data_IF_583883220464
#
_entry.id   IF_583883220464
#
_cell.length_a   1.000
_cell.length_b   1.000
_cell.length_c   1.000
_cell.angle_alpha   90.00
_cell.angle_beta   90.00
_cell.angle_gamma   90.00
#
_symmetry.space_group_name_H-M   'P 1'
#
loop_
_entity.id
_entity.type
_entity.pdbx_description
1 polymer ?
#
# COMPACT_ATOMS: atom_id res chain seq x y z
N UNK A 1 10.61 -4.37 14.74
CA UNK A 1 10.72 -3.03 14.07
C UNK A 1 10.80 -2.98 12.79
N UNK A 2 9.88 -1.68 12.11
CA UNK A 2 9.04 -1.63 10.96
C UNK A 2 10.35 -0.73 10.29
N UNK A 3 10.42 -1.82 8.68
CA UNK A 3 11.33 -0.83 7.77
C UNK A 3 11.12 0.63 8.21
N UNK A 4 11.04 1.47 8.83
CA UNK A 4 11.45 2.70 8.73
C UNK A 4 12.17 2.81 10.23
N UNK A 5 11.66 2.68 11.49
CA UNK A 5 12.17 2.68 12.59
C UNK A 5 13.78 2.95 12.38
N UNK A 6 14.53 2.22 11.80
CA UNK A 6 16.73 2.51 11.75
C UNK A 6 17.13 3.46 11.41
N UNK A 7 15.48 4.26 9.85
CA UNK A 7 16.28 5.14 8.62
C UNK A 7 15.10 6.44 8.75
N UNK A 8 14.47 6.46 10.51
CA UNK A 8 13.20 7.75 10.08
C UNK A 8 14.36 8.79 10.83
N UNK A 9 13.93 10.07 10.24
CA UNK A 9 14.70 11.03 10.95
C UNK A 9 13.70 11.67 11.42
N UNK A 10 13.12 12.86 11.87
CA UNK A 10 12.26 13.45 12.75
C UNK A 10 11.01 13.73 11.10
N UNK A 11 11.81 14.07 10.25
CA UNK A 11 10.76 14.71 9.04
C UNK A 11 9.99 13.46 8.80
N UNK A 12 10.82 12.25 8.40
CA UNK A 12 10.08 11.29 7.64
C UNK A 12 8.48 10.36 9.02
N UNK A 13 9.27 10.61 10.44
CA UNK A 13 8.28 10.21 11.43
C UNK A 13 6.64 10.89 10.99
N UNK A 14 6.90 12.01 11.53
CA UNK A 14 6.09 13.56 11.15
C UNK A 14 5.38 12.93 10.26
N UNK A 15 5.89 12.55 8.94
CA UNK A 15 5.31 12.47 7.42
C UNK A 15 4.54 11.56 7.30
N UNK A 16 5.01 10.27 7.92
CA UNK A 16 4.48 8.72 8.69
C UNK A 16 2.54 8.97 9.29
N UNK A 17 2.94 9.96 10.39
CA UNK A 17 1.78 9.97 11.30
C UNK A 17 0.98 10.35 10.47
N UNK A 18 1.11 11.46 9.64
CA UNK A 18 0.17 12.36 8.66
C UNK A 18 -0.44 11.35 7.85
N UNK A 19 0.24 9.80 7.09
CA UNK A 19 -0.18 9.28 6.65
C UNK A 19 -1.07 8.20 6.99
N UNK A 20 -0.84 7.59 8.48
CA UNK A 20 -1.21 6.70 8.92
C UNK A 20 -2.80 7.64 9.39
N UNK A 21 -3.07 8.96 10.05
CA UNK A 21 -4.16 9.74 10.34
C UNK A 21 -4.85 10.31 9.95
N UNK A 22 -4.23 10.09 8.31
CA UNK A 22 -5.07 10.64 7.19
C UNK A 22 -6.73 10.77 7.53
N UNK A 23 -7.23 12.72 7.25
CA UNK A 23 -8.83 12.43 7.57
C UNK A 23 -9.72 11.14 6.87
N UNK A 24 -9.55 10.96 5.84
CA UNK A 24 -10.02 9.81 4.98
C UNK A 24 -10.28 8.91 5.79
N UNK A 25 -8.86 7.83 6.65
CA UNK A 25 -9.02 6.75 7.86
C UNK A 25 -9.68 6.90 9.01
N UNK A 26 -9.63 8.44 9.73
CA UNK A 26 -10.30 9.01 10.58
C UNK A 26 -11.73 8.66 10.63
N UNK A 27 -12.44 9.58 9.11
CA UNK A 27 -13.78 9.39 8.87
C UNK A 27 -14.23 7.96 8.78
N UNK A 28 -13.68 6.94 8.24
CA UNK A 28 -13.97 5.66 7.98
C UNK A 28 -14.07 4.98 10.12
N UNK A 29 -13.16 5.25 10.63
CA UNK A 29 -13.00 5.20 11.77
C UNK A 29 -14.28 6.12 12.63
N UNK A 30 -14.50 6.61 12.12
CA UNK A 30 -15.72 7.38 12.93
C UNK A 30 -17.12 6.90 12.28
N UNK A 31 -17.11 6.23 11.20
CA UNK A 31 -18.57 5.88 10.53
C UNK A 31 -19.04 7.03 9.55
N UNK A 32 -18.42 8.17 9.67
CA UNK A 32 -18.95 9.33 8.66
C UNK A 32 -18.33 9.54 7.06
N UNK A 33 -17.46 8.78 7.53
CA UNK A 33 -16.97 8.95 5.68
C UNK A 33 -18.51 8.35 4.63
N UNK A 34 -19.01 8.97 3.30
CA UNK A 34 -19.82 8.48 2.68
C UNK A 34 -19.47 7.26 2.54
N UNK A 35 -20.80 6.14 1.98
CA UNK A 35 -20.36 4.67 1.24
C UNK A 35 -20.06 5.24 -0.33
N UNK A 36 -20.06 6.14 -1.03
CA UNK A 36 -19.67 6.75 -2.59
C UNK A 36 -18.12 7.00 -2.61
N UNK A 37 -17.77 7.41 -1.49
CA UNK A 37 -16.41 7.95 -1.04
C UNK A 37 -15.77 6.25 -0.77
N UNK A 38 -16.03 5.49 0.06
CA UNK A 38 -15.62 3.69 0.36
C UNK A 38 -15.44 3.02 -1.11
N UNK A 39 -16.45 3.37 -2.04
CA UNK A 39 -16.53 3.34 -3.33
C UNK A 39 -15.58 3.42 -4.05
N UNK A 40 -15.38 4.87 -4.47
CA UNK A 40 -14.06 5.48 -4.48
C UNK A 40 -12.72 5.10 -4.44
N UNK A 41 -12.87 4.89 -3.25
CA UNK A 41 -11.90 3.85 -2.26
C UNK A 41 -11.27 2.91 -2.93
N UNK A 42 -12.31 1.70 -3.01
CA UNK A 42 -11.65 0.55 -3.75
C UNK A 42 -11.56 0.80 -5.09
N UNK A 43 -12.54 1.48 -6.10
CA UNK A 43 -11.82 1.80 -7.47
C UNK A 43 -10.06 1.97 -8.00
N UNK A 44 -10.40 2.89 -6.89
CA UNK A 44 -8.75 3.68 -7.44
C UNK A 44 -7.71 2.85 -6.37
N UNK A 45 -7.54 2.61 -5.17
CA UNK A 45 -6.61 1.59 -4.68
C UNK A 45 -6.64 0.06 -5.69
N UNK A 46 -7.52 -0.37 -6.26
CA UNK A 46 -7.26 -1.61 -7.38
C UNK A 46 -6.13 -0.84 -8.49
N UNK A 47 -6.16 0.57 -8.91
CA UNK A 47 -5.06 0.62 -9.32
C UNK A 47 -3.39 0.30 -8.81
N UNK A 48 -3.52 -0.45 -7.90
CA UNK A 48 -2.01 -0.12 -7.39
C UNK A 48 -2.43 -2.14 -7.04
N UNK A 49 -3.71 -2.62 -6.53
CA UNK A 49 -3.37 -3.77 -6.15
C UNK A 49 -3.49 -4.76 -7.49
N UNK A 50 -4.42 -4.37 -8.69
CA UNK A 50 -4.56 -4.69 -9.87
C UNK A 50 -2.90 -4.96 -10.52
N UNK A 51 -2.21 -4.36 -10.17
CA UNK A 51 -0.83 -4.04 -10.87
C UNK A 51 0.52 -4.59 -9.57
N UNK A 52 -0.03 -5.24 -8.65
CA UNK A 52 1.07 -6.21 -8.13
C UNK A 52 1.94 -6.88 -8.20
N UNK A 53 1.40 -7.83 -9.05
CA UNK A 53 1.96 -9.26 -9.50
C UNK A 53 3.08 -8.53 -10.39
N UNK A 54 2.70 -7.18 -11.47
CA UNK A 54 3.75 -6.59 -12.48
C UNK A 54 4.90 -6.02 -11.67
N UNK A 55 4.21 -5.39 -10.57
CA UNK A 55 5.11 -4.19 -9.43
C UNK A 55 6.29 -5.52 -8.86
N UNK A 56 6.16 -6.27 -8.22
CA UNK A 56 6.75 -7.50 -7.65
C UNK A 56 7.42 -8.11 -9.10
N UNK A 57 6.93 -8.72 -10.23
CA UNK A 57 7.64 -8.88 -11.13
C UNK A 57 8.85 -8.42 -11.42
N UNK A 58 8.78 -6.78 -11.36
CA UNK A 58 9.72 -5.92 -11.87
C UNK A 58 11.04 -5.75 -10.72
N UNK A 59 10.80 -5.66 -9.59
CA UNK A 59 10.97 -5.99 -8.31
C UNK A 59 12.45 -7.24 -8.10
N UNK A 60 11.72 -8.29 -8.65
CA UNK A 60 12.50 -9.58 -8.56
C UNK A 60 13.57 -9.69 -10.47
N UNK A 61 13.12 -9.41 -11.42
CA UNK A 61 13.54 -9.50 -12.74
C UNK A 61 14.86 -8.45 -12.48
N UNK A 62 14.67 -6.71 -11.44
CA UNK A 62 15.67 -5.56 -11.36
C UNK A 62 16.86 -6.40 -10.47
N UNK A 63 16.39 -7.58 -9.65
CA UNK A 63 17.51 -7.86 -8.30
C UNK A 63 18.65 -9.07 -9.42
N UNK A 64 19.65 -8.39 -8.71
CA UNK A 64 20.95 -9.60 -9.36
C UNK A 64 21.13 -10.69 -8.50
N UNK A 65 21.31 -9.86 -7.28
CA UNK A 65 21.48 -11.46 -6.12
C UNK A 65 20.55 -12.34 -6.07
N UNK A 66 20.50 -14.06 -6.36
CA UNK A 66 19.51 -14.62 -6.50
C UNK A 66 19.22 -15.30 -5.45
N UNK A 67 19.78 -15.20 -4.08
CA UNK A 67 19.10 -15.47 -2.67
C UNK A 67 17.97 -14.18 -2.37
N UNK A 68 18.46 -12.92 -2.86
CA UNK A 68 17.21 -11.84 -2.42
C UNK A 68 15.90 -12.14 -3.78
N UNK A 69 16.44 -12.37 -5.03
CA UNK A 69 15.27 -12.74 -5.41
C UNK A 69 14.34 -13.62 -5.04
N UNK A 70 15.16 -15.14 -4.79
CA UNK A 70 14.07 -16.03 -3.87
C UNK A 70 13.24 -15.42 -2.66
N UNK A 71 14.12 -14.00 -1.55
CA UNK A 71 13.12 -13.89 -1.08
C UNK A 71 11.78 -12.81 -1.53
N UNK A 72 12.44 -12.05 -2.33
CA UNK A 72 11.01 -11.43 -3.34
C UNK A 72 10.10 -11.90 -3.79
N UNK A 73 10.32 -13.22 -4.20
CA UNK A 73 9.29 -14.45 -4.81
C UNK A 73 8.47 -14.75 -3.34
N UNK A 74 9.21 -15.12 -1.86
CA UNK A 74 8.30 -15.26 -0.71
C UNK A 74 7.55 -14.63 -0.28
N UNK A 75 8.23 -13.04 -0.43
CA UNK A 75 7.30 -12.05 -0.58
C UNK A 75 6.08 -11.60 -1.19
N UNK A 76 5.81 -12.29 -2.36
CA UNK A 76 4.97 -11.88 -3.77
C UNK A 76 4.07 -13.31 -3.19
N UNK A 77 4.12 -14.06 -2.86
CA UNK A 77 3.62 -15.60 -2.28
C UNK A 77 1.98 -15.14 -1.78
N UNK A 78 2.47 -14.73 -0.52
CA UNK A 78 1.32 -14.50 0.45
C UNK A 78 0.25 -13.36 0.45
N UNK A 79 0.45 -12.54 -1.19
CA UNK A 79 -0.25 -11.71 -1.89
C UNK A 79 -1.29 -12.20 -2.77
N UNK A 80 -0.84 -13.03 -3.51
CA UNK A 80 -1.67 -14.21 -4.54
C UNK A 80 -3.30 -14.30 -3.85
N UNK A 81 -3.97 -13.61 -4.86
CA UNK A 81 -5.78 -13.46 -4.79
C UNK A 81 -5.70 -12.20 -3.95
N UNK A 82 -4.74 -11.84 -3.15
CA UNK A 82 -4.92 -10.15 -2.58
C UNK A 82 -6.75 -9.30 -3.32
N UNK A 83 -6.38 -9.35 -4.77
CA UNK A 83 -7.52 -8.43 -5.96
C UNK A 83 -8.88 -9.30 -5.72
N UNK A 84 -8.98 -10.42 -5.44
CA UNK A 84 -10.35 -10.87 -5.56
C UNK A 84 -11.16 -10.51 -3.88
N UNK A 85 -10.20 -9.94 -2.72
CA UNK A 85 -10.32 -9.30 -1.51
C UNK A 85 -11.16 -7.74 -1.80
N UNK A 86 -10.63 -7.43 -2.56
CA UNK A 86 -10.52 -6.48 -2.75
C UNK A 86 -11.41 -6.14 -3.70
N UNK A 87 -12.05 -6.89 -4.59
CA UNK A 87 -13.27 -6.76 -5.42
C UNK A 87 -14.65 -6.88 -4.61
N UNK A 88 -14.22 -8.03 -3.52
CA UNK A 88 -15.13 -8.23 -2.55
C UNK A 88 -16.08 -7.27 -1.51
N UNK A 89 -14.66 -6.44 -1.29
CA UNK A 89 -15.11 -5.10 -0.73
C UNK A 89 -15.84 -4.73 -1.18
N UNK A 90 -15.59 -3.78 -2.54
CA UNK A 90 -15.99 -3.34 -3.25
C UNK A 90 -17.69 -3.59 -3.82
N UNK A 91 -17.84 -4.97 -4.06
CA UNK A 91 -19.05 -5.35 -4.04
C UNK A 91 -19.76 -5.26 -2.69
N UNK A 92 -19.39 -5.82 -1.70
CA UNK A 92 -19.91 -4.97 -0.24
C UNK A 92 -20.48 -3.90 -0.06
N UNK A 93 -19.65 -2.15 -0.99
CA UNK A 93 -19.77 -1.29 -0.76
C UNK A 93 -21.15 -0.85 -1.62
N UNK A 94 -21.40 -1.82 -2.57
CA UNK A 94 -22.18 -1.57 -3.81
C UNK A 94 -21.57 -1.62 -5.13
N UNK A 95 -20.54 -1.97 -5.34
CA UNK A 95 -20.40 -2.07 -6.78
C UNK A 95 -20.40 -3.17 -7.42
N UNK A 96 -20.21 -3.25 -8.64
CA UNK A 96 -19.84 -4.20 -9.63
C UNK A 96 -18.52 -4.43 -9.95
N UNK A 97 -18.27 -6.42 -9.94
CA UNK A 97 -17.18 -6.50 -10.56
C UNK A 97 -16.44 -5.85 -12.12
N UNK A 98 -17.41 -5.21 -12.82
CA UNK A 98 -17.07 -4.62 -14.62
C UNK A 98 -16.61 -3.41 -13.87
N UNK A 99 -17.13 -2.82 -12.53
CA UNK A 99 -16.20 -1.72 -12.56
C UNK A 99 -14.97 -1.17 -12.29
N UNK A 100 -14.28 -2.28 -11.82
CA UNK A 100 -12.65 -2.50 -12.04
C UNK A 100 -12.62 -2.75 -13.04
N UNK A 101 -13.26 -3.30 -14.44
CA UNK A 101 -12.59 -3.08 -15.69
C UNK A 101 -12.25 -2.08 -16.30
N UNK A 102 -13.46 -0.87 -15.78
CA UNK A 102 -13.68 0.37 -16.39
C UNK A 102 -13.00 1.53 -15.50
N UNK A 103 -12.06 1.17 -14.50
CA UNK A 103 -11.42 2.25 -13.47
C UNK A 103 -11.15 3.83 -14.69
N UNK A 104 -11.55 4.70 -14.03
CA UNK A 104 -10.90 5.91 -15.00
C UNK A 104 -10.28 6.25 -13.90
N UNK A 105 -8.96 6.21 -13.79
CA UNK A 105 -7.70 6.87 -13.11
C UNK A 105 -7.91 8.18 -12.85
N UNK A 106 -7.93 8.66 -11.51
CA UNK A 106 -8.20 10.00 -10.73
C UNK A 106 -6.01 10.28 -10.65
N UNK A 107 -5.86 11.20 -11.80
CA UNK A 107 -3.88 11.78 -11.69
C UNK A 107 -3.38 11.46 -10.39
N UNK A 108 -4.07 12.09 -9.37
CA UNK A 108 -3.60 11.84 -8.03
C UNK A 108 -3.36 10.60 -7.17
N UNK A 109 -4.46 9.77 -8.16
CA UNK A 109 -4.10 8.36 -7.38
C UNK A 109 -3.79 7.71 -8.87
N UNK A 110 -3.32 7.76 -9.61
CA UNK A 110 -2.40 7.22 -10.34
C UNK A 110 -0.86 7.44 -10.10
N UNK A 111 -0.60 8.25 -9.38
CA UNK A 111 0.25 9.18 -9.39
C UNK A 111 1.42 8.08 -8.69
N UNK A 112 1.12 7.07 -7.30
CA UNK A 112 1.38 6.33 -6.26
C UNK A 112 1.72 5.24 -7.17
N UNK A 113 1.35 4.48 -8.25
CA UNK A 113 1.22 3.58 -8.88
C UNK A 113 2.17 3.93 -10.07
N UNK A 114 2.40 4.80 -10.74
CA UNK A 114 3.57 5.35 -11.28
C UNK A 114 4.86 5.32 -10.80
N UNK A 115 4.69 6.21 -9.70
CA UNK A 115 6.18 6.03 -8.89
C UNK A 115 6.34 5.10 -8.74
N UNK A 116 5.53 3.83 -8.05
CA UNK A 116 6.57 2.36 -8.08
C UNK A 116 6.64 1.81 -9.34
N UNK A 117 6.08 1.90 -10.42
CA UNK A 117 6.77 1.24 -11.72
C UNK A 117 8.46 1.72 -12.25
N UNK A 118 8.30 3.68 -11.54
CA UNK A 118 9.75 4.23 -11.68
C UNK A 118 10.65 3.98 -11.20
N UNK A 119 10.61 3.27 -9.87
CA UNK A 119 11.38 3.15 -8.45
C UNK A 119 11.91 1.83 -8.85
N UNK A 120 10.69 1.18 -9.07
CA UNK A 120 11.35 -0.78 -9.67
C UNK A 120 11.56 -0.57 -11.02
N UNK A 121 11.61 0.27 -11.90
CA UNK A 121 12.47 0.08 -13.07
C UNK A 121 13.95 0.73 -13.06
N UNK A 122 13.92 1.72 -12.32
CA UNK A 122 15.58 2.85 -12.40
C UNK A 122 16.06 2.96 -11.16
N UNK A 123 15.54 2.42 -9.98
CA UNK A 123 16.13 2.76 -8.62
C UNK A 123 17.38 1.42 -8.08
N UNK A 124 18.20 2.17 -7.09
CA UNK A 124 18.96 0.81 -6.73
C UNK A 124 18.46 -0.54 -5.74
N UNK A 125 18.89 -1.30 -5.71
CA UNK A 125 17.95 -2.18 -4.79
C UNK A 125 17.66 -1.91 -3.46
N UNK A 126 18.06 -1.10 -3.07
CA UNK A 126 17.79 -0.35 -1.36
C UNK A 126 16.68 0.88 -1.58
N UNK A 127 16.64 1.47 -3.00
CA UNK A 127 15.80 2.16 -2.73
C UNK A 127 14.18 1.82 -3.57
N UNK A 128 14.49 0.58 -4.58
CA UNK A 128 13.76 -0.03 -4.92
C UNK A 128 12.76 -0.74 -3.62
N UNK A 129 13.07 -1.50 -2.62
CA UNK A 129 12.64 -2.33 -1.68
C UNK A 129 11.83 -1.01 -0.83
N UNK A 130 12.75 0.09 -0.80
CA UNK A 130 12.68 0.81 0.04
C UNK A 130 11.18 1.84 -0.07
N UNK A 131 10.90 2.16 -1.35
CA UNK A 131 9.89 2.69 -1.58
C UNK A 131 7.89 1.78 -1.60
N UNK A 132 8.42 0.71 -1.89
CA UNK A 132 7.61 -0.33 -1.64
C UNK A 132 7.27 -0.97 -0.45
N UNK A 133 8.29 -1.09 0.35
CA UNK A 133 7.93 -1.63 1.56
C UNK A 133 7.94 -0.57 2.52
N UNK A 134 7.86 0.91 2.52
CA UNK A 134 6.94 1.86 3.69
C UNK A 134 5.92 2.26 3.35
N UNK A 135 5.45 1.90 2.00
CA UNK A 135 4.13 2.00 1.93
C UNK A 135 3.17 1.14 2.19
N UNK A 136 3.80 -0.33 1.92
CA UNK A 136 2.94 -1.53 2.47
C UNK A 136 2.88 -1.36 4.45
N UNK A 137 4.03 -1.21 4.99
CA UNK A 137 4.02 -1.09 6.07
C UNK A 137 3.11 -0.09 6.44
N UNK A 138 2.84 0.75 6.03
CA UNK A 138 1.81 2.02 6.56
C UNK A 138 0.40 1.32 6.11
N UNK A 139 0.11 0.69 5.28
CA UNK A 139 -1.06 0.36 4.63
C UNK A 139 -1.66 -0.64 5.77
N UNK A 140 -0.80 -1.95 5.80
CA UNK A 140 -1.14 -3.34 7.15
C UNK A 140 -1.61 -2.05 7.74
N UNK A 141 -1.02 -1.35 8.87
CA UNK A 141 -0.98 -0.70 10.27
C UNK A 141 -2.61 0.34 9.61
N UNK A 142 -2.87 1.04 8.61
CA UNK A 142 -4.43 1.44 8.43
C UNK A 142 -5.58 0.17 8.93
N UNK A 143 -5.14 -0.65 7.38
CA UNK A 143 -6.14 -1.75 7.44
C UNK A 143 -6.33 -2.55 8.38
N UNK A 144 -5.65 -2.82 9.38
CA UNK A 144 -5.77 -3.25 10.83
C UNK A 144 -6.51 -2.43 11.81
N UNK A 145 -6.64 -1.67 11.62
CA UNK A 145 -6.91 0.07 12.56
C UNK A 145 -8.32 0.57 11.70
N UNK A 146 -8.87 -0.08 10.89
CA UNK A 146 -9.92 0.68 10.11
C UNK A 146 -10.91 -0.67 10.30
N UNK A 147 -10.07 -1.74 9.85
CA UNK A 147 -11.13 -2.85 9.65
C UNK A 147 -12.48 -3.20 10.55
N UNK A 148 -12.40 -3.22 12.56
CA UNK A 148 -13.25 -2.96 12.98
C UNK A 148 -14.55 -1.82 12.93
N UNK A 149 -14.30 -0.90 12.39
CA UNK A 149 -15.19 0.09 12.28
C UNK A 149 -15.85 0.21 10.33
N UNK A 150 -15.32 -0.61 9.53
CA UNK A 150 -15.87 -0.90 8.68
C UNK A 150 -17.32 -1.96 8.96
N UNK A 151 -16.81 -3.18 9.99
CA UNK A 151 -18.13 -3.49 10.63
C UNK A 151 -19.35 -3.15 11.35
N UNK A 152 -18.70 -2.09 12.38
CA UNK A 152 -19.41 -1.44 13.27
C UNK A 152 -20.10 -0.33 12.67
N UNK A 153 -19.38 0.48 11.91
CA UNK A 153 -20.08 1.52 10.95
C UNK A 153 -21.08 1.51 9.62
N UNK A 154 -20.43 0.26 9.00
CA UNK A 154 -21.15 0.03 7.46
C UNK A 154 -21.49 -0.91 7.11
N UNK A 155 -21.84 -1.78 8.81
CA UNK A 155 -22.44 -2.96 8.27
C UNK A 155 -21.80 -4.28 7.61
N UNK A 156 -20.53 -4.82 7.27
CA UNK A 156 -19.67 -5.31 6.65
C UNK A 156 -19.91 -6.74 7.08
N UNK A 157 -19.64 -7.86 6.63
CA UNK A 157 -19.38 -9.20 7.26
C UNK A 157 -17.80 -9.09 7.52
N UNK A 158 -17.28 -10.34 8.12
CA UNK A 158 -15.70 -10.17 8.45
C UNK A 158 -15.02 -10.61 6.82
N UNK A 159 -16.17 -11.75 6.19
CA UNK A 159 -15.67 -11.97 4.66
C UNK A 159 -15.03 -10.98 4.06
N UNK A 160 -16.51 -10.06 3.96
CA UNK A 160 -16.43 -8.36 3.21
C UNK A 160 -15.31 -8.18 3.31
N UNK A 161 -14.59 -7.81 4.49
CA UNK A 161 -13.70 -7.11 5.00
C UNK A 161 -12.03 -7.80 5.34
N UNK A 162 -12.25 -9.12 4.13
CA UNK A 162 -11.13 -9.73 4.11
C UNK A 162 -9.66 -9.06 4.16
N UNK A 163 -9.97 -8.42 3.01
CA UNK A 163 -8.76 -7.44 1.99
C UNK A 163 -8.17 -6.34 3.24
N UNK A 164 -9.05 -6.07 4.44
CA UNK A 164 -8.40 -5.14 5.43
C UNK A 164 -7.45 -6.11 6.46
N UNK A 165 -8.47 -7.11 6.95
CA UNK A 165 -7.68 -7.73 8.20
C UNK A 165 -6.55 -8.73 7.59
N UNK A 166 -6.63 -9.59 6.18
CA UNK A 166 -6.01 -10.37 6.14
C UNK A 166 -4.63 -9.80 5.74
N UNK A 167 -4.25 -8.33 5.64
CA UNK A 167 -2.69 -8.21 6.26
C UNK A 167 -2.17 -7.71 7.45
N UNK A 168 -3.16 -8.80 8.41
CA UNK A 168 -2.06 -9.37 9.79
C UNK A 168 -1.21 -10.37 9.19
N UNK A 169 -1.90 -11.36 8.78
CA UNK A 169 -1.23 -12.71 7.92
C UNK A 169 0.01 -12.40 7.23
N UNK A 170 -0.04 -11.26 6.74
CA UNK A 170 0.94 -10.64 5.54
C UNK A 170 1.91 -9.99 6.39
N UNK A 171 1.59 -9.08 7.34
CA UNK A 171 2.70 -8.97 8.16
C UNK A 171 3.62 -9.72 8.38
N UNK A 172 3.19 -10.64 9.20
CA UNK A 172 3.58 -11.34 9.77
C UNK A 172 5.02 -12.78 9.14
N UNK A 173 4.09 -12.55 7.83
CA UNK A 173 5.28 -13.35 6.41
C UNK A 173 6.19 -11.97 5.76
N UNK A 174 5.73 -11.00 5.82
CA UNK A 174 6.46 -10.14 5.20
C UNK A 174 7.33 -9.68 5.70
N UNK A 175 7.49 -9.00 6.89
CA UNK A 175 8.32 -8.24 8.10
C UNK A 175 9.75 -8.66 8.01
N UNK A 176 9.87 -10.32 8.27
CA UNK A 176 11.09 -11.07 8.28
C UNK A 176 11.73 -10.84 7.00
N UNK A 177 10.86 -10.72 5.64
CA UNK A 177 11.48 -10.65 4.92
C UNK A 177 12.35 -9.52 4.61
N UNK A 178 11.37 -8.16 4.70
CA UNK A 178 11.69 -7.00 4.94
C UNK A 178 13.28 -6.84 5.19
N UNK A 179 13.03 -7.34 6.78
CA UNK A 179 14.62 -7.01 7.51
C UNK A 179 15.51 -8.01 6.56
N UNK A 180 15.43 -9.11 6.19
CA UNK A 180 16.28 -9.50 5.22
C UNK A 180 17.13 -9.22 3.98
N UNK A 181 16.45 -8.48 3.31
CA UNK A 181 16.35 -7.80 2.15
C UNK A 181 16.66 -6.32 2.64
N UNK A 182 16.47 -5.71 3.55
CA UNK A 182 16.91 -4.13 4.19
C UNK A 182 18.74 -4.62 4.37
N UNK A 183 18.64 -5.22 5.25
CA UNK A 183 20.26 -5.85 5.38
C UNK A 183 21.04 -6.24 4.50
N UNK A 184 20.72 -6.64 3.08
CA UNK A 184 21.64 -7.13 1.93
C UNK A 184 21.19 -5.57 1.34
N UNK A 185 20.36 -5.07 1.59
CA UNK A 185 20.70 -3.67 0.54
C UNK A 185 20.69 -1.77 1.23
N UNK A 186 21.63 -2.16 2.60
CA UNK A 186 21.81 -1.21 3.54
C UNK A 186 23.43 -0.78 3.45
N UNK A 187 23.74 -0.44 2.21
CA UNK A 187 24.76 0.50 1.97
C UNK A 187 24.75 2.03 2.28
N UNK A 188 25.85 2.26 3.56
CA UNK A 188 25.41 3.55 4.41
C UNK A 188 25.96 4.84 3.34
N UNK A 189 26.70 4.39 1.92
CA UNK A 189 26.74 6.07 0.99
C UNK A 189 25.31 6.20 0.18
N UNK A 190 24.64 5.04 0.13
CA UNK A 190 23.09 5.25 -0.64
C UNK A 190 21.96 5.32 0.34
N UNK A 191 22.04 5.67 1.81
CA UNK A 191 21.43 6.18 3.18
C UNK A 191 20.75 7.57 2.29
N UNK A 192 21.08 8.65 1.69
CA UNK A 192 20.16 9.47 1.19
C UNK A 192 19.16 9.18 0.52
N UNK A 193 19.44 8.37 -0.54
CA UNK A 193 18.68 8.12 -1.93
C UNK A 193 17.54 7.14 -1.37
N UNK A 194 17.78 6.12 -0.15
CA UNK A 194 17.21 5.56 0.45
C UNK A 194 15.86 6.28 1.62
N UNK A 195 15.88 7.13 2.12
CA UNK A 195 15.41 8.30 2.47
C UNK A 195 14.50 8.74 1.94
N UNK A 196 15.22 9.31 0.34
CA UNK A 196 14.35 10.09 -0.63
C UNK A 196 13.64 9.07 -0.83
N UNK A 197 13.43 8.09 -1.53
CA UNK A 197 12.64 7.05 -1.40
C UNK A 197 11.55 6.80 -0.71
N UNK A 198 11.72 6.60 0.87
CA UNK A 198 10.95 6.48 1.45
C UNK A 198 9.79 7.33 1.67
N UNK A 199 10.24 8.93 1.54
CA UNK A 199 9.70 10.05 1.63
C UNK A 199 9.06 10.45 0.92
N UNK A 200 9.36 10.25 -0.70
CA UNK A 200 8.69 10.18 -1.97
C UNK A 200 6.90 9.30 -1.75
N UNK A 201 7.78 8.12 -0.98
CA UNK A 201 6.92 6.87 -1.24
C UNK A 201 5.31 7.68 -0.36
N UNK A 202 5.58 7.78 1.02
CA UNK A 202 4.46 8.67 1.82
C UNK A 202 4.00 9.92 1.05
N UNK A 203 4.52 10.81 0.50
CA UNK A 203 3.98 12.00 -0.17
C UNK A 203 2.88 11.73 -1.26
N UNK A 204 3.17 10.73 -1.87
CA UNK A 204 2.36 10.05 -2.98
C UNK A 204 1.05 9.36 -2.57
N UNK A 205 1.65 8.47 -1.62
CA UNK A 205 0.14 8.10 -0.59
C UNK A 205 -0.59 9.33 0.18
N UNK A 206 0.24 10.13 0.30
CA UNK A 206 -0.84 11.01 1.07
C UNK A 206 -1.46 11.91 -0.30
N UNK A 207 -1.22 12.42 -1.64
CA UNK A 207 -1.69 12.90 -2.67
C UNK A 207 -2.79 11.87 -3.12
N UNK A 208 -2.42 10.52 -2.69
CA UNK A 208 -3.77 9.95 -3.36
C UNK A 208 -4.79 9.83 -2.23
N UNK A 209 -4.58 9.79 -0.87
CA UNK A 209 -5.76 10.09 -0.20
C UNK A 209 -6.21 11.04 -0.24
N UNK A 210 -5.17 12.59 -0.63
CA UNK A 210 -6.14 13.84 -0.36
C UNK A 210 -7.24 13.94 -2.21
N UNK A 211 -6.93 13.04 -2.73
CA UNK A 211 -7.51 12.76 -4.23
C UNK A 211 -8.54 11.98 -4.07
N UNK A 212 -8.57 11.05 -3.08
CA UNK A 212 -9.98 10.60 -2.88
C UNK A 212 -10.81 11.71 -2.02
N UNK A 213 -10.23 11.83 -0.97
CA UNK A 213 -11.30 12.75 -0.11
C UNK A 213 -12.04 13.96 -0.64
N UNK A 214 -11.01 14.34 -1.87
CA UNK A 214 -11.85 15.67 -2.19
C UNK A 214 -12.24 15.31 -3.77
N UNK A 215 -12.08 14.55 -4.93
CA UNK A 215 -12.74 14.65 -5.50
C UNK A 215 -14.16 15.09 -5.74
N UNK A 216 -15.16 15.27 -6.44
CA UNK A 216 -16.25 15.16 -6.62
C UNK A 216 -17.04 13.96 -6.77
N UNK A 217 -17.92 13.59 -6.15
CA UNK A 217 -19.15 12.50 -5.64
C UNK A 217 -20.09 12.89 -6.73
N UNK A 218 -20.11 11.28 -8.09
CA UNK A 218 -21.15 11.27 -8.54
C UNK A 218 -22.36 10.86 -8.07
#
# INVERSE_FOLDING_TARGET
MSFSDTLLTEDLATLRQKLLYHPLWIEIEQGTLPIERLRLFALQDALVVMHMYRLDALAIAGEKDIDAQVLLIKKLLPKVGGHESLIRFGEAVGLQRSDFEQIEPLAGCMALTNYFYWMLAYGTPGERLAAVSASEDVFIQICLRIAPALIKHYGLTEEQIEFFWGHKDLAEKVAPIDQQLLQRSSDPTERLKIMRAIRLSHEYELMFYDTILSAPLA
#
